data_IF_713721571216
#
_entry.id   IF_713721571216
#
_cell.length_a   1.000
_cell.length_b   1.000
_cell.length_c   1.000
_cell.angle_alpha   90.00
_cell.angle_beta   90.00
_cell.angle_gamma   90.00
#
_symmetry.space_group_name_H-M   'P 1'
#
loop_
_entity.id
_entity.type
_entity.pdbx_description
1 polymer ?
#
# COMPACT_ATOMS: atom_id res chain seq x y z
N UNK A 1 11.09 -2.08 -3.79
CA UNK A 1 11.42 -3.23 -3.88
C UNK A 1 11.89 -4.40 -2.54
N UNK A 2 12.12 -3.32 -1.35
CA UNK A 2 12.67 -4.34 -0.11
C UNK A 2 11.92 -5.59 0.15
N UNK A 3 10.93 -5.95 0.20
CA UNK A 3 10.31 -7.15 0.74
C UNK A 3 10.76 -8.31 -0.78
N UNK A 4 10.95 -8.02 -1.65
CA UNK A 4 11.24 -9.11 -2.83
C UNK A 4 12.62 -10.24 -2.29
N UNK A 5 13.53 -9.76 -1.62
CA UNK A 5 14.45 -10.26 -1.39
C UNK A 5 14.53 -9.87 0.05
N UNK A 6 15.10 -11.10 0.68
CA UNK A 6 15.03 -11.76 2.47
C UNK A 6 16.20 -10.36 2.74
N UNK A 7 17.88 -10.50 2.35
CA UNK A 7 18.77 -9.82 2.60
C UNK A 7 18.45 -8.61 2.69
N UNK A 8 17.53 -7.75 1.31
CA UNK A 8 17.57 -6.47 1.24
C UNK A 8 16.51 -5.93 2.11
N UNK A 9 15.48 -6.80 2.49
CA UNK A 9 14.63 -6.60 3.58
C UNK A 9 15.31 -6.25 4.94
N UNK A 10 16.34 -7.43 5.78
CA UNK A 10 17.40 -7.18 6.92
C UNK A 10 18.08 -6.03 6.59
N UNK A 11 18.33 -5.86 5.61
CA UNK A 11 19.38 -3.95 5.53
C UNK A 11 18.22 -3.00 5.69
N UNK A 12 17.02 -3.23 5.31
CA UNK A 12 15.72 -2.43 5.51
C UNK A 12 15.72 -2.37 7.07
N UNK A 13 15.15 -3.09 7.42
CA UNK A 13 15.06 -2.89 8.91
C UNK A 13 16.29 -2.45 10.09
N UNK A 14 17.50 -2.67 9.41
CA UNK A 14 18.55 -1.83 9.94
C UNK A 14 18.47 -0.63 9.59
N UNK A 15 17.92 -0.29 8.73
CA UNK A 15 17.88 1.45 8.20
C UNK A 15 16.80 1.78 8.98
N UNK A 16 15.64 1.48 8.77
CA UNK A 16 14.49 1.28 10.24
C UNK A 16 14.71 1.65 11.43
N UNK A 17 15.77 0.99 12.09
CA UNK A 17 16.71 1.37 13.70
C UNK A 17 17.33 2.43 13.46
N UNK A 18 17.92 2.88 12.58
CA UNK A 18 18.29 4.40 12.80
C UNK A 18 17.59 5.56 11.72
N UNK A 19 15.95 5.47 12.08
CA UNK A 19 14.90 6.56 11.82
C UNK A 19 14.78 6.41 10.52
N UNK A 20 15.11 5.58 9.53
CA UNK A 20 15.66 6.12 7.79
C UNK A 20 13.36 5.41 7.88
N UNK A 21 13.44 5.90 6.28
CA UNK A 21 11.98 5.51 5.88
C UNK A 21 12.16 4.12 4.89
N UNK A 22 11.06 3.21 4.73
CA UNK A 22 11.30 1.78 4.04
C UNK A 22 10.18 1.88 3.22
N UNK A 23 9.64 1.68 1.84
CA UNK A 23 8.52 1.21 1.22
C UNK A 23 8.84 -0.07 1.09
N UNK A 24 7.41 -0.35 0.77
CA UNK A 24 7.52 -2.07 1.15
C UNK A 24 6.13 -2.32 -0.06
N UNK A 25 6.74 -3.12 -1.40
CA UNK A 25 6.06 -3.05 -2.24
C UNK A 25 4.61 -3.93 -2.64
N UNK A 26 3.52 -3.53 -2.57
CA UNK A 26 2.15 -4.83 -2.44
C UNK A 26 2.19 -5.77 -3.69
N UNK A 27 2.12 -6.73 -4.07
CA UNK A 27 2.00 -7.82 -5.22
C UNK A 27 3.07 -8.29 -5.52
N UNK A 28 3.81 -8.01 -3.96
CA UNK A 28 4.91 -8.86 -4.40
C UNK A 28 4.60 -10.53 -4.03
N UNK A 29 6.10 -11.54 -3.69
CA UNK A 29 6.08 -12.66 -3.08
C UNK A 29 5.82 -12.78 -1.65
N UNK A 30 6.38 -11.82 -0.72
CA UNK A 30 6.48 -11.60 0.54
C UNK A 30 5.33 -10.46 0.91
N UNK A 31 4.05 -10.23 1.53
CA UNK A 31 3.35 -9.37 1.81
C UNK A 31 4.14 -8.31 2.75
N UNK A 32 3.76 -7.29 2.37
CA UNK A 32 3.99 -6.24 3.27
C UNK A 32 3.19 -5.83 4.28
N UNK A 33 2.24 -6.69 4.61
CA UNK A 33 1.67 -6.98 6.33
C UNK A 33 2.49 -7.87 7.17
N UNK A 34 2.86 -8.72 6.51
CA UNK A 34 3.70 -10.04 7.01
C UNK A 34 4.82 -9.06 7.40
N UNK A 35 5.95 -8.57 6.84
CA UNK A 35 7.26 -7.68 6.82
C UNK A 35 6.78 -6.64 8.36
N UNK A 36 5.40 -5.98 7.95
CA UNK A 36 4.93 -5.01 9.04
C UNK A 36 4.86 -5.69 10.50
N UNK A 37 4.48 -6.85 10.45
CA UNK A 37 4.20 -7.88 11.71
C UNK A 37 5.40 -8.41 12.49
N UNK A 38 6.38 -8.75 11.21
CA UNK A 38 7.85 -9.26 11.67
C UNK A 38 8.16 -8.06 12.53
N UNK A 39 8.04 -6.90 11.56
CA UNK A 39 9.19 -5.43 12.14
C UNK A 39 8.35 -5.01 13.77
N UNK A 40 7.25 -5.56 13.75
CA UNK A 40 6.45 -4.94 14.96
C UNK A 40 7.10 -6.17 15.99
N UNK A 41 7.41 -7.68 15.59
CA UNK A 41 7.70 -8.74 16.80
C UNK A 41 9.10 -8.39 17.12
N UNK A 42 9.73 -7.64 15.98
CA UNK A 42 11.11 -7.48 16.29
C UNK A 42 11.51 -6.24 17.17
N UNK A 43 10.59 -5.49 17.76
CA UNK A 43 10.44 -3.95 18.64
C UNK A 43 10.74 -2.66 17.55
N UNK A 44 10.86 -2.74 16.29
CA UNK A 44 11.38 -1.74 15.31
C UNK A 44 10.67 -0.83 15.30
N UNK A 45 10.73 0.35 15.34
CA UNK A 45 9.95 1.79 14.58
C UNK A 45 9.01 1.08 13.13
N UNK A 46 7.30 1.49 13.68
CA UNK A 46 6.78 0.98 12.31
C UNK A 46 6.32 1.61 11.57
N UNK A 47 6.26 2.99 12.49
CA UNK A 47 5.68 4.51 12.29
C UNK A 47 6.43 5.07 10.76
N UNK A 48 8.09 4.32 10.16
CA UNK A 48 8.44 5.00 9.24
C UNK A 48 8.78 4.03 8.15
N UNK A 49 7.59 2.65 8.21
CA UNK A 49 7.46 1.98 6.67
C UNK A 49 6.35 2.70 6.33
N UNK A 50 5.85 2.55 4.69
CA UNK A 50 5.24 2.50 3.67
C UNK A 50 4.74 1.49 3.20
N UNK A 51 3.32 1.76 2.12
CA UNK A 51 3.54 0.66 1.16
C UNK A 51 3.23 1.79 -0.32
N UNK A 52 3.53 0.83 -1.41
CA UNK A 52 3.27 1.36 -2.79
C UNK A 52 2.76 0.13 -3.54
N UNK A 53 1.67 0.34 -4.54
CA UNK A 53 1.68 -1.07 -5.73
C UNK A 53 2.54 -0.62 -6.61
N UNK A 54 3.44 0.03 -6.79
CA UNK A 54 4.49 0.17 -8.16
C UNK A 54 3.44 0.03 -9.14
N UNK A 55 2.20 0.33 -9.49
CA UNK A 55 1.13 0.70 -10.28
C UNK A 55 1.67 0.56 -11.69
N UNK A 56 1.62 0.25 -12.81
CA UNK A 56 1.97 0.56 -13.76
C UNK A 56 3.58 -0.22 -14.06
N UNK A 57 4.31 -0.16 -13.19
CA UNK A 57 5.30 -1.03 -13.15
C UNK A 57 5.14 -2.29 -13.63
N UNK A 58 6.60 -2.55 -14.27
CA UNK A 58 7.16 -3.89 -15.31
C UNK A 58 7.68 -5.01 -14.33
N UNK A 59 7.20 -6.27 -14.02
CA UNK A 59 8.05 -7.36 -13.74
C UNK A 59 8.41 -8.19 -14.21
N UNK A 60 9.26 -8.70 -14.27
CA UNK A 60 9.84 -10.14 -14.49
C UNK A 60 10.39 -10.89 -14.10
N UNK A 61 9.75 -12.27 -14.14
CA UNK A 61 10.52 -13.88 -13.58
C UNK A 61 11.43 -14.25 -14.45
N UNK A 62 12.31 -15.20 -14.06
CA UNK A 62 13.58 -15.66 -14.66
C UNK A 62 13.59 -16.62 -14.12
N UNK A 63 13.82 -17.68 -15.09
CA UNK A 63 14.43 -19.04 -14.70
C UNK A 63 15.67 -19.20 -13.71
N UNK A 64 16.08 -20.37 -13.27
CA UNK A 64 17.30 -20.53 -12.45
C UNK A 64 18.82 -20.16 -13.49
N UNK A 65 18.40 -20.83 -14.70
CA UNK A 65 19.21 -20.33 -15.66
C UNK A 65 19.50 -18.88 -16.39
N UNK A 66 19.07 -18.14 -15.78
CA UNK A 66 18.80 -16.67 -16.55
C UNK A 66 18.28 -16.69 -17.38
N UNK A 67 17.13 -17.11 -18.01
CA UNK A 67 15.93 -17.10 -19.11
C UNK A 67 14.97 -16.54 -18.77
N UNK A 68 14.11 -15.95 -19.77
CA UNK A 68 13.41 -14.75 -19.51
C UNK A 68 11.84 -15.82 -19.13
N UNK A 69 11.46 -15.90 -18.40
CA UNK A 69 9.84 -16.87 -18.19
C UNK A 69 8.98 -15.97 -18.14
N UNK A 70 8.53 -14.98 -17.53
CA UNK A 70 7.16 -13.97 -17.98
C UNK A 70 7.39 -12.59 -17.54
N UNK A 71 7.40 -11.66 -17.90
CA UNK A 71 6.40 -9.99 -18.20
C UNK A 71 5.39 -9.80 -17.75
N UNK A 72 5.16 -9.46 -16.87
CA UNK A 72 3.80 -8.32 -16.52
C UNK A 72 3.99 -6.68 -16.29
N UNK A 73 2.56 -6.24 -16.12
CA UNK A 73 2.88 -5.36 -15.52
C UNK A 73 2.08 -5.06 -13.70
N UNK A 74 2.14 -4.26 -13.04
CA UNK A 74 1.74 -4.45 -11.72
C UNK A 74 0.66 -3.71 -11.56
N UNK A 75 -0.27 -4.06 -10.84
CA UNK A 75 -1.84 -3.42 -10.86
C UNK A 75 -2.27 -2.41 -10.00
N UNK A 76 -2.45 -1.54 -10.00
CA UNK A 76 -3.12 -0.80 -9.03
C UNK A 76 -4.10 -0.80 -8.09
N UNK A 77 -4.33 -1.65 -7.97
CA UNK A 77 -5.06 -2.55 -7.06
C UNK A 77 -4.58 -3.16 -6.24
N UNK A 78 -2.95 -2.91 -6.20
CA UNK A 78 -2.38 -4.06 -4.89
C UNK A 78 -2.45 -3.45 -3.22
N UNK A 79 -2.72 -2.40 -3.27
CA UNK A 79 -2.75 -1.26 -1.94
C UNK A 79 -4.20 -2.09 -1.42
N UNK A 80 -5.42 -1.83 -2.21
CA UNK A 80 -6.49 -2.41 -1.84
C UNK A 80 -6.51 -4.20 -1.28
N UNK A 81 -5.76 -4.60 -2.15
CA UNK A 81 -5.60 -5.95 -2.19
C UNK A 81 -4.97 -6.42 -0.65
N UNK A 82 -4.04 -5.52 -0.40
CA UNK A 82 -2.75 -6.05 0.85
C UNK A 82 -3.69 -5.54 2.15
N UNK A 83 -4.51 -4.57 1.82
CA UNK A 83 -5.07 -3.58 2.61
C UNK A 83 -6.31 -4.96 3.61
N UNK A 84 -6.69 -5.78 2.29
CA UNK A 84 -7.77 -6.53 2.75
C UNK A 84 -7.63 -7.56 3.15
N UNK A 85 -6.02 -8.00 2.92
CA UNK A 85 -5.43 -9.14 3.47
C UNK A 85 -4.70 -8.94 4.72
N UNK A 86 -4.06 -8.03 5.51
CA UNK A 86 -3.72 -7.33 6.36
C UNK A 86 -4.77 -7.47 7.34
N UNK A 87 -6.21 -6.69 7.02
CA UNK A 87 -7.03 -7.41 8.21
C UNK A 87 -7.96 -8.68 8.10
N UNK A 88 -8.15 -8.93 7.15
CA UNK A 88 -9.11 -10.38 6.43
C UNK A 88 -8.56 -11.59 7.07
N UNK A 89 -7.09 -11.39 7.06
CA UNK A 89 -6.02 -12.96 7.10
C UNK A 89 -4.93 -12.62 8.09
N UNK A 90 -4.49 -11.30 8.51
CA UNK A 90 -3.37 -11.19 9.57
C UNK A 90 -4.22 -10.68 10.34
N UNK A 91 -5.57 -10.14 11.02
CA UNK A 91 -6.36 -9.93 11.52
C UNK A 91 -5.59 -8.87 12.56
N UNK A 92 -5.66 -7.82 11.57
CA UNK A 92 -4.78 -5.91 12.05
C UNK A 92 -6.11 -5.72 11.62
N UNK A 93 -6.43 -4.94 12.90
CA UNK A 93 -7.65 -3.87 12.56
C UNK A 93 -7.49 -2.93 11.62
N UNK A 94 -8.64 -2.24 11.48
CA UNK A 94 -8.49 -1.29 10.24
C UNK A 94 -7.52 -0.01 10.45
N UNK A 95 -7.56 0.55 11.94
CA UNK A 95 -6.79 1.32 11.97
C UNK A 95 -5.35 1.09 12.46
N UNK A 96 -4.80 -0.35 12.43
CA UNK A 96 -3.60 -0.80 12.25
C UNK A 96 -3.12 -0.36 10.99
N UNK A 97 -3.71 -0.98 10.38
CA UNK A 97 -3.36 -1.37 8.89
C UNK A 97 -3.43 0.11 7.49
N UNK A 98 -4.15 0.73 7.80
CA UNK A 98 -4.34 1.94 7.54
C UNK A 98 -3.20 3.09 7.07
N UNK A 99 -2.61 3.13 8.16
CA UNK A 99 -1.33 4.24 8.63
C UNK A 99 -0.07 4.21 7.26
N UNK A 100 -0.01 2.59 6.92
CA UNK A 100 1.45 2.48 6.33
C UNK A 100 0.75 2.89 4.64
N UNK A 101 -0.51 3.07 4.44
CA UNK A 101 -0.71 3.73 3.22
C UNK A 101 -1.36 4.56 2.94
N UNK A 102 -1.28 5.54 4.39
CA UNK A 102 -2.42 6.70 4.55
C UNK A 102 -0.99 7.95 4.85
N UNK A 103 -1.52 8.30 6.30
CA UNK A 103 -0.83 9.18 6.59
C UNK A 103 0.52 9.13 7.09
N UNK A 104 1.10 7.69 7.05
CA UNK A 104 2.63 7.85 7.24
C UNK A 104 3.07 7.90 5.87
N UNK A 105 2.40 7.52 4.76
CA UNK A 105 2.90 7.73 3.08
C UNK A 105 2.92 9.72 3.32
N UNK A 106 2.03 10.03 3.68
CA UNK A 106 1.59 11.95 3.79
C UNK A 106 3.10 12.41 4.82
N UNK A 107 2.98 11.70 5.74
CA UNK A 107 4.25 12.07 6.64
C UNK A 107 6.00 12.00 5.76
N UNK A 108 5.41 10.83 5.24
CA UNK A 108 7.55 11.02 4.64
C UNK A 108 6.89 11.64 3.13
N UNK A 109 6.48 12.28 2.38
CA UNK A 109 6.07 13.07 1.43
C UNK A 109 5.92 14.43 1.73
N UNK A 110 5.75 14.68 3.20
CA UNK A 110 5.67 16.15 3.67
C UNK A 110 4.29 16.83 3.10
N UNK A 111 3.00 15.70 2.89
CA UNK A 111 1.74 16.15 2.66
C UNK A 111 0.79 15.68 4.33
N UNK A 112 1.18 15.79 5.02
CA UNK A 112 0.38 16.36 6.35
C UNK A 112 -0.04 16.71 6.33
N UNK A 113 -1.97 17.04 6.71
CA UNK A 113 -2.74 18.04 6.82
C UNK A 113 -3.46 18.24 4.89
N UNK A 114 -3.02 17.82 4.16
CA UNK A 114 -3.58 18.00 3.10
C UNK A 114 -3.73 16.77 2.71
N UNK A 115 -3.08 15.11 2.71
CA UNK A 115 -3.84 14.42 2.62
C UNK A 115 -3.24 13.25 3.47
N UNK A 116 -3.86 12.09 3.38
CA UNK A 116 -3.64 10.87 4.38
C UNK A 116 -4.49 10.82 5.81
N UNK A 117 -5.19 11.59 6.10
CA UNK A 117 -5.95 12.00 7.06
C UNK A 117 -7.44 12.50 6.62
N UNK A 118 -8.68 12.24 7.82
CA UNK A 118 -9.45 12.89 7.36
C UNK A 118 -10.23 14.03 8.34
N UNK A 119 -9.32 15.41 7.97
CA UNK A 119 -9.68 16.07 8.86
C UNK A 119 -10.22 17.56 7.97
N UNK A 120 -10.92 18.77 8.99
CA UNK A 120 -11.22 19.90 8.11
C UNK A 120 -9.82 20.34 7.29
N UNK A 121 -9.73 20.71 6.60
CA UNK A 121 -8.65 21.55 5.44
C UNK A 121 -7.74 20.22 4.82
N UNK A 122 -8.28 19.58 4.98
CA UNK A 122 -7.68 18.07 4.37
C UNK A 122 -8.24 18.26 2.91
N UNK A 123 -7.35 17.58 1.74
CA UNK A 123 -8.60 17.09 0.49
C UNK A 123 -9.43 15.78 0.55
N UNK A 124 -10.64 16.01 0.18
CA UNK A 124 -11.39 15.02 0.52
C UNK A 124 -11.10 13.85 -0.92
N UNK A 125 -10.59 12.98 -0.04
CA UNK A 125 -9.73 11.97 -0.96
C UNK A 125 -10.48 10.62 0.03
N UNK A 126 -11.38 10.02 -0.33
CA UNK A 126 -12.45 9.14 0.45
C UNK A 126 -12.43 7.84 0.05
N UNK A 127 -12.40 6.29 0.67
CA UNK A 127 -12.60 5.66 0.28
C UNK A 127 -13.99 4.73 1.33
N UNK A 128 -15.23 4.35 0.88
CA UNK A 128 -16.22 3.84 1.69
C UNK A 128 -16.33 2.84 1.44
N UNK A 129 -15.90 1.92 2.50
CA UNK A 129 -16.17 0.34 2.63
C UNK A 129 -17.65 -0.31 2.96
N UNK A 130 -17.68 -1.31 3.04
CA UNK A 130 -18.96 -2.01 3.33
C UNK A 130 -17.75 -2.84 4.78
N UNK A 131 -18.39 -3.80 5.25
CA UNK A 131 -18.21 -4.75 6.52
C UNK A 131 -17.27 -5.66 5.90
N UNK A 132 -17.59 -6.40 4.57
CA UNK A 132 -16.50 -7.32 4.28
C UNK A 132 -15.26 -6.41 3.62
N UNK A 133 -14.84 -4.86 3.69
CA UNK A 133 -13.96 -4.01 2.98
C UNK A 133 -13.92 -4.40 1.39
N UNK A 134 -15.76 -4.37 0.96
CA UNK A 134 -15.91 -3.87 -0.77
C UNK A 134 -16.16 -2.19 -0.50
N UNK A 135 -15.46 -2.13 -1.83
CA UNK A 135 -15.00 -0.10 -1.96
C UNK A 135 -16.73 0.07 -2.88
N UNK A 136 -17.50 0.84 -1.96
CA UNK A 136 -18.79 1.51 -2.42
C UNK A 136 -17.99 2.41 -2.70
N UNK A 137 -17.73 3.57 -2.54
CA UNK A 137 -18.11 4.66 -2.90
C UNK A 137 -16.39 5.64 -3.32
N UNK A 138 -15.74 6.02 -3.80
CA UNK A 138 -14.75 6.36 -4.23
C UNK A 138 -15.04 8.02 -4.66
N UNK A 139 -14.20 8.74 -3.46
CA UNK A 139 -14.39 10.62 -3.90
C UNK A 139 -13.03 10.89 -4.13
N UNK A 140 -12.40 11.20 -4.72
CA UNK A 140 -11.50 11.72 -4.57
C UNK A 140 -11.49 13.77 -5.09
N UNK A 141 -10.31 14.56 -4.23
CA UNK A 141 -11.24 15.80 -4.01
C UNK A 141 -12.34 16.48 -4.33
N UNK A 142 -12.56 15.58 -3.23
CA UNK A 142 -14.70 16.03 -3.13
C UNK A 142 -15.15 15.64 -4.42
N UNK A 143 -14.86 14.78 -5.43
CA UNK A 143 -15.76 14.59 -6.33
C UNK A 143 -15.98 13.22 -6.47
N UNK A 144 -17.10 12.60 -6.81
CA UNK A 144 -17.48 11.08 -6.39
C UNK A 144 -17.00 10.58 -7.98
N UNK A 145 -16.41 9.29 -7.88
CA UNK A 145 -15.64 9.01 -9.08
C UNK A 145 -16.24 7.37 -9.53
N UNK A 146 -16.64 6.64 -8.05
CA UNK A 146 -17.44 5.37 -8.17
C UNK A 146 -18.50 5.51 -6.76
N UNK A 147 -19.66 4.96 -6.95
CA UNK A 147 -20.57 4.80 -5.99
C UNK A 147 -22.12 3.80 -6.20
N UNK A 148 -21.58 3.22 -4.97
CA UNK A 148 -22.55 1.76 -4.97
C UNK A 148 -22.43 0.74 -5.84
N UNK A 149 -20.35 0.69 -6.04
CA UNK A 149 -19.70 -0.16 -6.82
C UNK A 149 -19.66 0.22 -7.98
N UNK A 150 -19.96 1.18 -8.62
CA UNK A 150 -20.45 1.27 -10.32
C UNK A 150 -19.24 2.60 -10.49
N UNK A 151 -18.63 2.90 -11.66
CA UNK A 151 -17.67 3.63 -11.73
C UNK A 151 -18.91 4.25 -12.50
N UNK A 152 -18.92 5.93 -12.01
CA UNK A 152 -19.69 7.24 -12.50
C UNK A 152 -18.69 8.54 -13.18
N UNK A 153 -17.21 8.20 -13.09
CA UNK A 153 -16.56 9.37 -13.57
C UNK A 153 -14.92 8.17 -14.22
N UNK A 154 -15.10 8.45 -15.06
CA UNK A 154 -13.77 7.64 -15.76
C UNK A 154 -12.40 9.31 -15.79
N UNK A 155 -11.14 7.81 -15.83
CA UNK A 155 -10.23 9.22 -16.30
C UNK A 155 -9.95 9.75 -17.73
N UNK A 156 -8.90 10.47 -18.12
CA UNK A 156 -8.89 10.68 -19.62
C UNK A 156 -8.30 9.36 -20.85
N UNK A 157 -8.26 8.61 -20.06
CA UNK A 157 -7.48 7.08 -20.35
C UNK A 157 -8.24 5.86 -20.07
N UNK A 158 -9.44 5.89 -19.21
CA UNK A 158 -10.39 4.73 -19.09
C UNK A 158 -11.43 4.89 -20.15
N UNK A 159 -11.71 3.95 -20.52
CA UNK A 159 -12.41 3.65 -21.77
C UNK A 159 -13.75 3.06 -21.28
#
# INVERSE_FOLDING_TARGET
>A
DLNRNEKLLEEGYEFLKRGGYIDLTCGMHTSPGECVLEAKKRGLPTEHITMSSDGHGSWSNYAEDGSLLEIGVSGVDALYKELKYMVQVLGMTLEEALPYMTCQVAEGLDLLGIKGTVAEGADADLLLFDQDLTLDTYVARGKIFMKHGEVIRKGTYEK
#
